data_IF_035874513426
#
_entry.id   IF_035874513426
#
_cell.length_a   1.000
_cell.length_b   1.000
_cell.length_c   1.000
_cell.angle_alpha   90.00
_cell.angle_beta   90.00
_cell.angle_gamma   90.00
#
_symmetry.space_group_name_H-M   'P 1'
#
loop_
_entity.id
_entity.type
_entity.pdbx_description
1 polymer ?
#
# COMPACT_ATOMS: atom_id res chain seq x y z
N UNK A 1 15.67 -2.63 55.59
CA UNK A 1 15.54 -3.73 55.30
C UNK A 1 15.22 -4.01 53.72
N UNK A 2 15.99 -3.92 53.32
CA UNK A 2 15.46 -4.66 51.85
C UNK A 2 14.87 -6.07 51.52
N UNK A 3 13.40 -5.99 52.05
CA UNK A 3 12.55 -6.97 51.17
C UNK A 3 12.58 -7.75 49.93
N UNK A 4 13.13 -9.01 49.67
CA UNK A 4 12.80 -9.26 47.95
C UNK A 4 11.85 -8.59 47.14
N UNK A 5 10.69 -8.37 47.80
CA UNK A 5 9.78 -7.46 47.35
C UNK A 5 9.84 -6.16 46.63
N UNK A 6 10.92 -5.13 47.40
CA UNK A 6 11.44 -4.03 46.92
C UNK A 6 12.78 -3.63 46.14
N UNK A 7 12.88 -5.07 46.12
CA UNK A 7 14.38 -5.58 45.02
C UNK A 7 13.78 -5.77 43.51
N UNK A 8 12.69 -6.66 43.85
CA UNK A 8 11.52 -6.71 42.60
C UNK A 8 11.21 -5.68 41.89
N UNK A 9 10.42 -5.31 42.73
CA UNK A 9 9.84 -3.88 42.36
C UNK A 9 10.43 -2.63 41.34
N UNK A 10 11.85 -2.37 41.93
CA UNK A 10 13.03 -1.65 41.16
C UNK A 10 13.22 -2.14 40.33
N UNK A 11 13.60 -3.56 40.26
CA UNK A 11 14.11 -4.14 38.73
C UNK A 11 12.45 -3.81 37.56
N UNK A 12 11.55 -3.92 37.99
CA UNK A 12 10.26 -3.91 37.22
C UNK A 12 10.70 -2.51 36.53
N UNK A 13 10.39 -1.75 37.91
CA UNK A 13 10.15 0.35 37.12
C UNK A 13 11.29 0.17 36.32
N UNK A 14 12.60 0.02 36.81
CA UNK A 14 13.35 0.28 35.48
C UNK A 14 13.75 -0.32 34.44
N UNK A 15 12.87 -1.51 33.81
CA UNK A 15 12.61 -2.00 33.11
C UNK A 15 11.60 -0.90 32.39
N UNK A 16 10.37 -1.16 32.96
CA UNK A 16 9.25 0.17 32.29
C UNK A 16 9.98 1.33 32.11
N UNK A 17 11.01 1.71 32.50
CA UNK A 17 11.42 3.19 32.54
C UNK A 17 12.91 3.31 31.47
N UNK A 18 13.23 2.06 31.05
CA UNK A 18 14.12 2.61 29.59
C UNK A 18 13.36 2.03 28.48
N UNK A 19 11.61 1.42 28.78
CA UNK A 19 11.20 1.36 27.12
C UNK A 19 10.19 2.20 27.30
N UNK A 20 9.88 3.02 28.49
CA UNK A 20 9.77 4.63 28.24
C UNK A 20 10.44 5.29 27.24
N UNK A 21 11.69 5.29 27.46
CA UNK A 21 12.90 6.35 27.12
C UNK A 21 12.97 5.89 25.68
N UNK A 22 13.16 4.29 25.57
CA UNK A 22 13.53 4.00 24.23
C UNK A 22 12.10 4.21 22.91
N UNK A 23 10.15 4.28 24.05
CA UNK A 23 9.29 4.74 23.12
C UNK A 23 9.28 6.16 22.75
N UNK A 24 9.71 6.93 23.72
CA UNK A 24 9.90 8.45 23.12
C UNK A 24 11.09 8.74 22.41
N UNK A 25 12.08 8.10 22.30
CA UNK A 25 13.19 8.08 21.43
C UNK A 25 12.73 7.58 20.10
N UNK A 26 12.24 6.91 20.20
CA UNK A 26 11.45 6.11 18.74
C UNK A 26 10.66 7.13 18.03
N UNK A 27 9.85 7.82 18.99
CA UNK A 27 8.71 8.71 18.20
C UNK A 27 9.27 9.88 17.68
N UNK A 28 10.30 10.58 18.51
CA UNK A 28 11.46 11.39 18.19
C UNK A 28 11.84 11.08 16.95
N UNK A 29 12.63 10.12 16.93
CA UNK A 29 13.07 9.83 15.24
C UNK A 29 12.23 9.58 14.52
N UNK A 30 10.57 9.23 14.62
CA UNK A 30 10.19 8.86 13.24
C UNK A 30 9.41 10.55 13.11
N UNK A 31 9.34 11.60 14.15
CA UNK A 31 8.91 13.05 14.10
C UNK A 31 10.00 13.77 13.41
N UNK A 32 11.04 13.34 13.58
CA UNK A 32 12.02 14.58 13.23
C UNK A 32 13.00 14.02 12.52
N UNK A 33 13.64 12.80 12.49
CA UNK A 33 14.78 12.39 11.49
C UNK A 33 14.10 11.75 9.94
N UNK A 34 12.90 11.59 9.81
CA UNK A 34 12.57 11.15 8.45
C UNK A 34 12.15 12.32 7.99
N UNK A 35 12.12 12.01 6.71
CA UNK A 35 12.03 13.03 5.36
C UNK A 35 10.71 12.82 5.27
N UNK A 36 9.51 13.68 4.95
CA UNK A 36 8.30 13.71 4.69
C UNK A 36 8.24 12.64 3.66
N UNK A 37 7.79 11.56 3.16
CA UNK A 37 7.61 10.64 2.62
C UNK A 37 6.90 10.72 1.34
N UNK A 38 7.93 11.34 0.12
CA UNK A 38 7.26 11.96 -1.33
C UNK A 38 7.47 10.39 -2.41
N UNK A 39 6.15 9.76 -2.00
CA UNK A 39 6.22 9.11 -3.03
C UNK A 39 6.05 9.50 -4.72
N UNK A 40 7.02 9.22 -5.57
CA UNK A 40 7.10 9.35 -7.02
C UNK A 40 6.39 9.03 -8.22
N UNK A 41 5.13 9.30 -8.74
CA UNK A 41 4.61 8.62 -9.94
C UNK A 41 5.65 9.10 -11.38
N UNK A 42 6.59 8.32 -11.67
CA UNK A 42 7.03 8.87 -12.89
C UNK A 42 5.96 8.68 -14.15
N UNK A 43 5.47 7.70 -14.31
CA UNK A 43 4.54 8.18 -15.85
C UNK A 43 3.36 6.26 -14.81
N UNK A 44 1.82 7.42 -15.23
CA UNK A 44 1.08 6.85 -15.30
C UNK A 44 0.23 6.50 -16.73
N UNK A 45 0.17 5.71 -17.11
CA UNK A 45 -0.87 6.32 -18.63
C UNK A 45 -1.43 4.73 -19.46
N UNK A 46 -2.57 4.79 -19.75
CA UNK A 46 -3.39 4.24 -20.02
C UNK A 46 -3.28 4.02 -21.56
N UNK A 47 -2.98 2.79 -22.19
CA UNK A 47 -2.40 2.23 -23.98
C UNK A 47 -3.89 2.50 -24.46
N UNK A 48 -4.21 1.03 -24.28
CA UNK A 48 -5.69 0.49 -24.60
C UNK A 48 -6.41 0.02 -23.69
N UNK A 49 -7.81 -0.29 -24.18
CA UNK A 49 -9.01 -0.52 -23.19
C UNK A 49 -10.07 -1.31 -23.92
N UNK A 50 -10.01 -2.53 -24.08
CA UNK A 50 -11.27 -3.49 -24.46
C UNK A 50 -12.51 -3.88 -23.85
N UNK A 51 -13.63 -3.10 -23.65
CA UNK A 51 -14.63 -3.57 -23.33
C UNK A 51 -15.47 -4.70 -24.26
N UNK A 52 -15.73 -5.91 -23.00
CA UNK A 52 -16.13 -6.52 -23.73
C UNK A 52 -17.56 -6.95 -23.31
N UNK A 53 -18.69 -7.69 -23.77
CA UNK A 53 -20.19 -7.99 -23.52
C UNK A 53 -20.31 -8.31 -22.73
N UNK A 54 -21.14 -7.33 -21.59
CA UNK A 54 -21.03 -7.82 -20.15
C UNK A 54 -22.25 -9.65 -20.58
N UNK A 55 -21.24 -9.97 -19.46
CA UNK A 55 -21.69 -11.72 -18.87
C UNK A 55 -22.39 -11.94 -17.53
N UNK A 56 -23.91 -12.32 -17.90
CA UNK A 56 -24.20 -12.20 -16.29
C UNK A 56 -24.01 -10.89 -15.41
N UNK A 57 -23.97 -9.65 -16.29
CA UNK A 57 -24.53 -8.81 -15.51
C UNK A 57 -23.16 -8.33 -14.79
N UNK A 58 -22.34 -8.55 -15.47
CA UNK A 58 -20.97 -7.90 -14.90
C UNK A 58 -19.97 -7.39 -15.98
N UNK A 59 -19.59 -5.85 -16.15
CA UNK A 59 -19.27 -5.76 -17.35
C UNK A 59 -17.62 -6.13 -17.33
N UNK A 60 -17.11 -6.60 -18.58
CA UNK A 60 -15.71 -7.37 -18.05
C UNK A 60 -14.95 -6.07 -19.42
N UNK A 61 -13.39 -5.70 -18.86
CA UNK A 61 -12.72 -5.16 -19.78
C UNK A 61 -11.23 -5.54 -19.47
N UNK A 62 -10.61 -5.56 -20.54
CA UNK A 62 -9.16 -5.50 -20.51
C UNK A 62 -8.80 -4.49 -20.83
N UNK A 63 -7.78 -3.94 -19.91
CA UNK A 63 -6.61 -2.18 -19.87
C UNK A 63 -5.46 -2.54 -19.99
N UNK A 64 -4.80 -2.39 -20.53
CA UNK A 64 -3.08 -2.09 -20.98
C UNK A 64 -2.88 -0.55 -20.56
N UNK A 65 -1.96 -0.50 -19.66
CA UNK A 65 -1.39 0.54 -19.03
C UNK A 65 0.29 0.28 -18.72
N UNK A 66 0.86 1.52 -18.55
CA UNK A 66 1.75 1.77 -18.51
C UNK A 66 2.27 2.75 -17.01
N UNK A 67 2.69 1.73 -15.74
CA UNK A 67 3.27 2.49 -14.50
C UNK A 67 4.71 2.42 -14.14
N UNK A 68 4.98 3.32 -13.40
CA UNK A 68 6.09 3.69 -13.37
C UNK A 68 6.26 4.73 -12.23
N UNK A 69 6.41 3.77 -10.82
CA UNK A 69 6.67 4.54 -9.58
C UNK A 69 7.79 4.54 -8.65
N UNK A 70 8.26 5.46 -7.84
CA UNK A 70 9.41 5.56 -7.10
C UNK A 70 8.86 5.55 -5.69
N UNK A 71 8.46 4.83 -5.01
CA UNK A 71 8.21 4.32 -2.94
C UNK A 71 9.42 4.37 -2.24
N UNK A 72 10.47 4.30 -3.04
CA UNK A 72 11.37 4.15 -1.73
C UNK A 72 11.83 5.10 -1.13
N UNK A 73 10.89 5.87 -1.31
CA UNK A 73 10.91 7.30 0.17
C UNK A 73 10.48 7.08 1.02
N UNK A 74 9.29 5.89 0.84
CA UNK A 74 8.28 5.59 1.98
C UNK A 74 9.00 4.76 3.12
N UNK A 75 10.06 3.59 2.15
CA UNK A 75 10.63 2.71 3.16
C UNK A 75 11.71 3.46 4.17
N UNK A 76 11.52 3.16 5.63
CA UNK A 76 11.91 3.58 6.88
C UNK A 76 12.57 2.80 7.45
N UNK A 77 13.10 3.12 8.98
CA UNK A 77 13.56 1.85 9.59
C UNK A 77 12.36 0.95 10.19
N UNK A 78 11.56 1.82 10.25
CA UNK A 78 10.12 0.85 10.72
C UNK A 78 9.27 0.15 9.99
N UNK A 79 9.07 0.56 8.71
CA UNK A 79 8.17 0.43 7.32
C UNK A 79 8.96 -0.94 6.64
N UNK A 80 8.38 -2.01 7.00
CA UNK A 80 9.02 -3.59 6.52
C UNK A 80 8.12 -3.99 5.55
N UNK A 81 7.36 -3.34 4.81
CA UNK A 81 6.43 -3.75 4.17
C UNK A 81 5.62 -2.88 3.45
N UNK A 82 5.26 -2.77 2.05
CA UNK A 82 4.06 -1.70 1.42
C UNK A 82 3.04 -2.77 1.04
N UNK A 83 1.46 -2.07 0.61
CA UNK A 83 0.28 -2.66 0.30
C UNK A 83 0.37 -1.76 -0.96
N UNK A 84 0.91 -1.85 -2.22
CA UNK A 84 0.17 -1.05 -3.35
C UNK A 84 -0.43 -1.40 -3.99
N UNK A 85 -1.81 -0.82 -4.60
CA UNK A 85 -2.97 -0.91 -5.37
C UNK A 85 -3.22 0.31 -6.30
N UNK A 86 -3.28 -0.27 -7.69
CA UNK A 86 -3.90 0.96 -8.44
C UNK A 86 -5.47 0.49 -8.54
N UNK A 87 -6.34 1.36 -8.60
CA UNK A 87 -7.79 1.51 -8.68
C UNK A 87 -8.36 2.30 -9.85
N UNK A 88 -8.89 1.90 -10.35
CA UNK A 88 -9.79 2.63 -11.76
C UNK A 88 -10.92 2.69 -11.35
N UNK A 89 -11.34 4.10 -11.66
CA UNK A 89 -12.95 4.35 -11.18
C UNK A 89 -13.40 4.71 -12.79
N UNK A 90 -14.83 4.03 -12.54
CA UNK A 90 -15.36 4.76 -13.69
C UNK A 90 -17.03 4.91 -13.78
N UNK A 91 -17.69 5.37 -14.03
CA UNK A 91 -19.41 5.42 -14.17
C UNK A 91 -20.02 4.73 -14.87
N UNK A 92 -21.14 4.32 -14.33
CA UNK A 92 -22.12 3.36 -15.44
C UNK A 92 -22.76 4.18 -15.03
N UNK A 93 -24.26 3.78 -16.57
CA UNK A 93 -26.07 4.42 -16.30
C UNK A 93 -26.64 4.34 -14.90
N UNK A 94 -25.93 3.07 -14.26
CA UNK A 94 -26.52 2.33 -13.34
C UNK A 94 -25.64 2.76 -11.55
N UNK A 95 -24.60 3.56 -11.77
CA UNK A 95 -23.84 3.88 -10.79
C UNK A 95 -22.67 4.88 -10.74
N UNK A 96 -22.83 5.70 -10.11
CA UNK A 96 -21.96 6.95 -10.18
C UNK A 96 -20.68 6.84 -9.77
N UNK A 97 -20.07 6.03 -9.07
CA UNK A 97 -19.01 5.36 -8.58
C UNK A 97 -19.19 3.56 -8.64
N UNK A 98 -18.11 3.47 -9.36
CA UNK A 98 -17.65 2.08 -9.65
C UNK A 98 -16.03 2.38 -9.31
N UNK A 99 -15.39 1.28 -8.46
CA UNK A 99 -14.30 0.98 -8.85
C UNK A 99 -13.63 -0.17 -8.94
N UNK A 100 -12.90 -0.87 -9.49
CA UNK A 100 -11.60 -1.88 -9.91
C UNK A 100 -10.45 -1.89 -9.27
N UNK A 101 -9.86 -3.07 -8.65
CA UNK A 101 -8.56 -2.67 -8.31
C UNK A 101 -7.88 -3.47 -9.52
N UNK A 102 -7.04 -3.09 -10.40
CA UNK A 102 -5.94 -3.11 -11.74
C UNK A 102 -4.63 -3.59 -11.51
N UNK A 103 -4.09 -3.20 -10.68
CA UNK A 103 -2.96 -3.95 -9.52
C UNK A 103 -2.83 -3.82 -8.43
N UNK A 104 -2.36 -4.93 -7.63
CA UNK A 104 -2.09 -5.43 -6.38
C UNK A 104 -0.73 -5.71 -6.21
N UNK A 105 0.30 -5.26 -5.27
CA UNK A 105 1.20 -6.08 -4.89
C UNK A 105 1.76 -5.78 -3.89
N UNK A 106 2.88 -6.57 -3.18
CA UNK A 106 2.93 -6.70 -1.66
C UNK A 106 4.75 -5.88 -2.43
N UNK A 107 4.94 -4.78 -1.15
CA UNK A 107 6.61 -4.88 -2.10
C UNK A 107 7.59 -5.02 -0.07
N UNK A 108 8.28 -5.84 -0.16
CA UNK A 108 8.82 -6.14 1.04
C UNK A 108 10.00 -5.52 1.20
N UNK A 109 10.58 -5.06 0.33
CA UNK A 109 12.39 -4.49 0.33
C UNK A 109 11.96 -2.97 -0.49
N UNK A 110 13.22 -2.35 0.12
CA UNK A 110 13.05 -1.13 -0.70
C UNK A 110 13.81 -1.12 -1.75
N UNK A 111 14.54 -1.91 -2.02
CA UNK A 111 15.00 -2.06 -3.49
C UNK A 111 14.19 -2.80 -4.42
N UNK A 112 12.80 -2.87 -4.43
CA UNK A 112 11.81 -3.58 -4.96
C UNK A 112 10.59 -2.54 -5.25
N UNK A 113 11.10 -1.53 -4.18
CA UNK A 113 10.01 -0.12 -4.68
C UNK A 113 9.96 0.54 -5.74
N UNK A 114 10.73 0.57 -6.67
CA UNK A 114 10.93 1.37 -8.19
C UNK A 114 10.79 0.22 -9.15
N UNK A 115 9.69 0.23 -9.59
CA UNK A 115 9.13 -0.64 -10.54
C UNK A 115 8.40 0.25 -11.51
N UNK A 116 8.94 -0.14 -12.95
CA UNK A 116 8.54 0.30 -14.04
C UNK A 116 7.70 -1.39 -15.10
N UNK A 117 6.74 -0.55 -14.93
CA UNK A 117 5.49 -1.79 -15.24
C UNK A 117 4.54 -1.66 -16.62
N UNK A 118 4.86 -2.45 -17.72
CA UNK A 118 4.63 -2.17 -18.60
C UNK A 118 3.65 -3.65 -19.60
N UNK A 119 2.47 -3.13 -19.04
CA UNK A 119 1.43 -3.81 -18.96
C UNK A 119 0.46 -3.71 -20.92
N UNK A 120 1.34 -4.60 -22.02
CA UNK A 120 1.33 -4.63 -23.32
C UNK A 120 0.19 -5.66 -23.91
N UNK A 121 1.11 -6.76 -23.19
CA UNK A 121 -0.07 -8.29 -23.56
C UNK A 121 -1.63 -8.17 -23.37
N UNK A 122 -2.55 -8.36 -24.07
CA UNK A 122 -3.85 -8.60 -23.81
C UNK A 122 -3.85 -10.05 -23.72
N UNK A 123 -3.17 -10.65 -24.45
CA UNK A 123 -2.72 -12.63 -23.99
C UNK A 123 -2.31 -12.90 -22.78
N UNK A 124 -1.55 -12.29 -22.59
CA UNK A 124 -0.73 -12.24 -20.94
C UNK A 124 -1.07 -11.38 -19.82
N UNK A 125 -1.62 -10.83 -20.23
CA UNK A 125 -2.93 -9.94 -18.81
C UNK A 125 -3.79 -10.78 -18.27
N UNK A 126 -3.88 -11.23 -17.10
CA UNK A 126 -5.20 -11.77 -16.87
C UNK A 126 -6.46 -10.94 -16.95
N UNK A 127 -7.72 -11.81 -17.02
CA UNK A 127 -8.38 -11.20 -17.11
C UNK A 127 -9.10 -10.26 -16.21
N UNK A 128 -9.07 -9.05 -16.06
CA UNK A 128 -9.67 -8.48 -14.74
C UNK A 128 -11.21 -8.28 -14.74
N UNK A 129 -11.69 -9.05 -14.17
CA UNK A 129 -13.17 -9.02 -13.83
C UNK A 129 -13.34 -8.21 -12.83
N UNK A 130 -13.98 -7.38 -13.28
CA UNK A 130 -14.39 -6.22 -12.93
C UNK A 130 -15.49 -6.63 -11.99
N UNK A 131 -15.39 -7.13 -10.97
CA UNK A 131 -16.31 -7.44 -9.86
C UNK A 131 -16.66 -6.16 -9.26
N UNK A 132 -17.90 -5.74 -9.11
CA UNK A 132 -18.51 -4.70 -8.30
C UNK A 132 -17.92 -4.52 -6.98
N UNK A 133 -17.06 -4.27 -6.74
CA UNK A 133 -17.16 -3.35 -5.12
C UNK A 133 -18.16 -2.20 -4.66
N UNK A 134 -19.47 -2.55 -5.28
CA UNK A 134 -20.64 -1.56 -4.71
C UNK A 134 -19.99 -1.29 -3.05
N UNK A 135 -18.91 -0.12 -2.47
CA UNK A 135 -19.23 0.98 -1.79
C UNK A 135 -20.23 1.04 -1.33
N UNK A 136 -21.32 0.78 -0.40
CA UNK A 136 -22.57 0.99 -0.03
C UNK A 136 -22.34 2.15 0.87
N UNK A 137 -22.01 3.57 1.18
CA UNK A 137 -22.03 4.12 2.26
C UNK A 137 -23.44 3.70 2.91
#
# INVERSE_FOLDING_TARGET
MHSYWTRSNNVFFFGLAILSIASVLVNLSTTYVLPEAKPEINRLQVNEMRRFAPFRGQDKAIVSYNLDFDLQSVFNWNVKQLFVFLVAEYQSNSNDINQVVVYDQIIQEKANAKQNLQVSDISNSDIIYMRYFTVSE
#
